data_IF_517377851652
#
_entry.id   IF_517377851652
#
_cell.length_a   1.000
_cell.length_b   1.000
_cell.length_c   1.000
_cell.angle_alpha   90.00
_cell.angle_beta   90.00
_cell.angle_gamma   90.00
#
_symmetry.space_group_name_H-M   'P 1'
#
loop_
_entity.id
_entity.type
_entity.pdbx_description
1 polymer ?
#
# COMPACT_ATOMS: atom_id res chain seq x y z
N UNK A 1 -30.86 -1.95 0.82
CA UNK A 1 -29.66 -1.38 1.58
C UNK A 1 -29.63 0.16 0.99
N UNK A 2 -29.63 0.84 1.22
CA UNK A 2 -29.07 2.27 0.98
C UNK A 2 -27.37 2.81 0.90
N UNK A 3 -26.49 2.72 0.00
CA UNK A 3 -25.69 2.57 -0.06
C UNK A 3 -25.45 4.61 0.70
N UNK A 4 -24.43 4.97 1.45
CA UNK A 4 -23.52 6.44 1.75
C UNK A 4 -23.03 6.47 0.10
N UNK A 5 -23.24 7.95 -0.30
CA UNK A 5 -22.06 8.45 -1.53
C UNK A 5 -20.60 8.15 -1.17
N UNK A 6 -19.99 8.10 -0.20
CA UNK A 6 -18.59 7.53 0.13
C UNK A 6 -18.57 6.05 -0.10
N UNK A 7 -19.31 4.84 0.10
CA UNK A 7 -19.29 3.67 -0.47
C UNK A 7 -19.56 3.69 -2.20
N UNK A 8 -20.62 3.95 -2.56
CA UNK A 8 -20.79 4.44 -3.49
C UNK A 8 -19.22 4.61 -4.17
N UNK A 9 -18.65 5.49 -4.27
CA UNK A 9 -17.25 6.25 -5.37
C UNK A 9 -16.54 5.36 -4.42
N UNK A 10 -16.50 4.43 -3.35
CA UNK A 10 -15.04 3.65 -3.03
C UNK A 10 -15.73 2.39 -4.12
N UNK A 11 -16.72 2.07 -4.01
CA UNK A 11 -16.98 1.12 -5.08
C UNK A 11 -17.04 1.12 -6.51
N UNK A 12 -16.93 2.14 -7.26
CA UNK A 12 -16.92 2.58 -8.12
C UNK A 12 -15.59 2.17 -8.34
N UNK A 13 -14.70 2.72 -7.49
CA UNK A 13 -13.13 3.00 -7.46
C UNK A 13 -12.66 1.32 -7.57
N UNK A 14 -13.09 0.80 -7.02
CA UNK A 14 -12.99 -0.63 -6.94
C UNK A 14 -13.06 -1.27 -8.27
N UNK A 15 -14.38 -0.68 -8.59
CA UNK A 15 -15.00 -1.40 -9.75
C UNK A 15 -13.86 -1.11 -11.07
N UNK A 16 -13.42 0.23 -10.98
CA UNK A 16 -12.15 0.33 -11.95
C UNK A 16 -10.83 0.03 -11.78
N UNK A 17 -10.26 -0.13 -10.12
CA UNK A 17 -9.00 -0.88 -10.17
C UNK A 17 -9.24 -2.36 -10.44
N UNK A 18 -10.28 -3.15 -9.97
CA UNK A 18 -10.21 -4.29 -9.90
C UNK A 18 -10.26 -4.97 -11.89
N UNK A 19 -11.74 -4.53 -12.02
CA UNK A 19 -11.68 -4.73 -13.43
C UNK A 19 -10.82 -4.31 -14.92
N UNK A 20 -10.20 -3.16 -14.85
CA UNK A 20 -9.18 -2.63 -15.34
C UNK A 20 -7.72 -2.37 -15.27
N UNK A 21 -7.20 -1.64 -13.75
CA UNK A 21 -5.78 -1.69 -13.55
C UNK A 21 -5.24 -2.82 -13.15
N UNK A 22 -5.84 -3.86 -12.20
CA UNK A 22 -5.31 -5.00 -11.81
C UNK A 22 -5.28 -5.95 -13.08
N UNK A 23 -6.22 -6.10 -13.90
CA UNK A 23 -5.33 -7.22 -15.06
C UNK A 23 -4.40 -6.49 -16.10
N UNK A 24 -4.18 -5.05 -16.02
CA UNK A 24 -3.01 -4.78 -16.73
C UNK A 24 -1.84 -4.88 -15.78
N UNK A 25 -1.78 -4.53 -14.71
CA UNK A 25 -0.91 -4.56 -13.40
C UNK A 25 -0.16 -5.83 -13.69
N UNK A 26 -1.11 -6.93 -13.70
CA UNK A 26 -0.79 -8.41 -13.78
C UNK A 26 -0.12 -8.67 -15.11
N UNK A 27 -0.31 -7.96 -16.67
CA UNK A 27 0.55 -8.47 -17.42
C UNK A 27 1.72 -7.52 -17.35
N UNK A 28 1.81 -6.88 -16.71
CA UNK A 28 2.95 -6.19 -16.33
C UNK A 28 3.74 -6.98 -15.46
N UNK A 29 3.25 -7.87 -14.97
CA UNK A 29 3.92 -8.41 -14.01
C UNK A 29 4.42 -8.19 -12.38
N UNK A 30 3.07 -7.27 -12.31
CA UNK A 30 2.65 -7.10 -10.56
C UNK A 30 1.85 -8.44 -10.11
N UNK A 31 2.27 -9.08 -9.11
CA UNK A 31 1.05 -10.01 -8.47
C UNK A 31 0.63 -10.12 -7.39
N UNK A 32 -0.30 -10.79 -6.90
CA UNK A 32 -0.81 -10.80 -5.21
C UNK A 32 0.46 -11.05 -4.71
N UNK A 33 0.56 -10.10 -3.55
CA UNK A 33 1.33 -10.59 -2.40
C UNK A 33 0.74 -11.40 -1.54
N UNK A 34 1.29 -12.62 -0.88
CA UNK A 34 1.19 -13.16 0.53
C UNK A 34 1.07 -12.38 1.95
N UNK A 35 1.66 -11.07 1.29
CA UNK A 35 1.47 -10.28 2.84
C UNK A 35 0.04 -9.48 2.23
N UNK A 36 -0.53 -8.72 3.61
CA UNK A 36 -1.87 -8.08 3.61
C UNK A 36 -1.50 -7.03 4.26
N UNK A 37 -2.08 -5.93 4.02
CA UNK A 37 -1.67 -5.08 4.27
C UNK A 37 -2.17 -4.46 5.88
N UNK A 38 -1.81 -3.70 6.76
CA UNK A 38 -2.63 -4.14 8.11
C UNK A 38 -3.60 -2.95 8.23
N UNK A 39 -4.27 -3.07 9.10
CA UNK A 39 -5.07 -1.52 9.88
C UNK A 39 -4.51 -0.68 10.49
N UNK A 40 -4.21 0.51 10.14
CA UNK A 40 -3.25 1.77 10.72
C UNK A 40 -3.88 2.65 11.04
N UNK A 41 -3.17 3.08 12.05
CA UNK A 41 -4.36 4.81 12.69
C UNK A 41 -4.62 5.32 11.84
N UNK A 42 -4.28 5.62 10.73
CA UNK A 42 -4.82 6.46 9.57
C UNK A 42 -5.63 5.58 8.48
N UNK A 43 -6.37 4.89 9.59
CA UNK A 43 -7.43 4.50 8.81
C UNK A 43 -8.65 4.29 9.74
N UNK A 44 -8.17 5.25 10.98
CA UNK A 44 -9.31 5.06 11.95
C UNK A 44 -9.39 6.61 12.28
N UNK A 45 -10.18 7.22 12.96
CA UNK A 45 -10.96 8.63 12.91
C UNK A 45 -11.27 8.47 14.41
N UNK A 46 -10.24 9.63 15.61
CA UNK A 46 -10.33 9.45 16.67
C UNK A 46 -12.16 10.63 17.23
N UNK A 47 -12.77 9.73 17.36
CA UNK A 47 -14.14 10.15 17.72
C UNK A 47 -14.22 10.37 19.19
N UNK A 48 -15.40 11.11 19.84
CA UNK A 48 -16.40 11.50 21.39
C UNK A 48 -15.79 9.63 22.16
N UNK A 49 -16.56 8.90 21.07
CA UNK A 49 -16.75 7.01 21.58
C UNK A 49 -15.40 6.16 21.03
N UNK A 50 -14.12 6.98 20.87
CA UNK A 50 -13.04 6.34 20.57
C UNK A 50 -12.96 5.90 19.06
N UNK A 51 -11.48 4.92 18.85
CA UNK A 51 -11.63 5.01 18.03
C UNK A 51 -12.68 3.98 16.62
N UNK A 52 -12.87 5.18 15.67
CA UNK A 52 -13.82 4.57 14.46
C UNK A 52 -13.50 3.92 13.09
N UNK A 53 -13.30 3.12 12.37
CA UNK A 53 -13.04 3.12 11.05
C UNK A 53 -13.13 3.42 9.99
N UNK A 54 -12.63 4.53 9.68
CA UNK A 54 -12.60 5.85 8.57
C UNK A 54 -13.01 4.72 7.26
N UNK A 55 -12.59 3.73 7.31
CA UNK A 55 -12.54 2.75 6.02
C UNK A 55 -14.14 2.01 5.85
N UNK A 56 -14.81 1.60 4.70
CA UNK A 56 -16.37 0.85 4.40
C UNK A 56 -15.50 -0.39 4.67
N UNK A 57 -17.08 -1.52 4.62
CA UNK A 57 -17.06 -2.82 4.25
C UNK A 57 -16.42 -3.45 2.53
N UNK A 58 -16.62 -2.17 2.23
CA UNK A 58 -15.29 -2.69 0.63
C UNK A 58 -13.57 -2.42 0.27
N UNK A 59 -13.67 -2.25 1.40
CA UNK A 59 -11.97 -1.65 1.85
C UNK A 59 -11.55 -3.37 1.68
N UNK A 60 -10.18 -3.39 0.55
CA UNK A 60 -9.36 -4.34 0.08
C UNK A 60 -8.85 -4.28 0.77
N UNK A 61 -7.27 -4.97 1.39
CA UNK A 61 -6.52 -5.18 2.10
C UNK A 61 -5.44 -6.06 1.40
N UNK A 62 -5.88 -6.14 0.20
CA UNK A 62 -4.36 -6.93 -0.65
C UNK A 62 -3.41 -5.93 -1.14
N UNK A 63 -2.54 -6.55 -1.25
CA UNK A 63 -0.91 -5.94 -1.71
C UNK A 63 -0.77 -6.57 -3.31
N UNK A 64 0.05 -5.77 -3.70
CA UNK A 64 0.88 -6.54 -5.11
C UNK A 64 1.91 -6.09 -4.98
N UNK A 65 2.73 -6.93 -5.65
CA UNK A 65 4.36 -6.88 -5.70
C UNK A 65 4.81 -7.35 -7.38
N UNK A 66 5.73 -6.41 -7.15
CA UNK A 66 6.49 -7.16 -8.74
C UNK A 66 7.73 -7.42 -8.41
N UNK A 67 8.83 -6.13 -7.79
CA UNK A 67 10.27 -7.03 -7.31
C UNK A 67 10.26 -6.70 -5.57
N UNK A 68 10.60 -7.59 -4.76
CA UNK A 68 10.82 -7.52 -3.54
C UNK A 68 11.80 -6.16 -3.41
N UNK A 69 11.73 -5.45 -2.25
CA UNK A 69 11.12 -5.49 -1.04
C UNK A 69 10.00 -5.36 -0.62
N UNK A 70 9.76 -3.89 -2.46
CA UNK A 70 8.35 -2.88 -2.17
C UNK A 70 6.80 -3.67 -2.44
N UNK A 71 5.93 -3.15 -1.59
CA UNK A 71 4.20 -3.73 -1.40
C UNK A 71 3.67 -2.58 -2.06
N UNK A 72 2.86 -2.74 -3.67
CA UNK A 72 2.27 -2.07 -3.75
C UNK A 72 0.58 -2.38 -3.09
N UNK A 73 -0.10 -1.31 -2.66
CA UNK A 73 -1.79 -1.25 -2.09
C UNK A 73 -2.32 -0.14 -2.74
N UNK A 74 -3.71 -0.91 -3.09
CA UNK A 74 -4.37 0.61 -3.76
C UNK A 74 -5.61 1.01 -2.55
N UNK A 75 -4.82 1.90 -1.99
CA UNK A 75 -5.69 2.93 -0.89
C UNK A 75 -6.90 3.89 -1.45
N UNK A 76 -8.44 3.40 -1.86
CA UNK A 76 -9.63 3.23 -2.33
C UNK A 76 -10.18 4.73 -1.59
N UNK A 77 -9.69 4.88 -0.46
CA UNK A 77 -10.28 5.97 0.42
C UNK A 77 -9.66 7.25 0.40
N UNK A 78 -10.30 7.96 0.11
CA UNK A 78 -10.21 9.30 0.40
C UNK A 78 -10.76 10.34 1.92
N UNK A 79 -10.03 11.12 1.87
CA UNK A 79 -10.56 11.84 3.35
C UNK A 79 -11.69 12.80 2.94
N UNK A 80 -11.24 13.48 1.77
CA UNK A 80 -12.40 14.37 1.60
C UNK A 80 -13.31 14.07 0.26
N UNK A 81 -14.83 13.72 0.02
CA UNK A 81 -15.04 13.36 -0.60
C UNK A 81 -15.94 14.94 -1.30
N UNK A 82 -14.46 15.15 -1.94
CA UNK A 82 -14.75 16.44 -3.32
C UNK A 82 -15.25 15.55 -4.47
N UNK A 83 -15.61 16.37 -5.29
CA UNK A 83 -16.28 16.18 -6.91
C UNK A 83 -15.13 15.49 -7.64
N UNK A 84 -13.68 15.81 -7.01
CA UNK A 84 -12.43 15.47 -7.56
C UNK A 84 -12.46 14.13 -6.90
N UNK A 85 -12.71 13.67 -6.37
CA UNK A 85 -12.66 12.02 -5.65
C UNK A 85 -12.88 11.11 -6.63
N UNK A 86 -14.00 11.14 -7.25
CA UNK A 86 -13.89 9.56 -8.08
C UNK A 86 -13.21 9.73 -9.06
N UNK A 87 -12.15 10.56 -9.36
CA UNK A 87 -11.17 10.07 -10.45
C UNK A 87 -10.10 9.90 -10.05
N UNK A 88 -9.30 10.00 -8.99
CA UNK A 88 -8.60 9.51 -7.98
C UNK A 88 -8.63 8.32 -7.05
N UNK A 89 -7.01 8.03 -6.95
CA UNK A 89 -7.15 6.68 -5.55
C UNK A 89 -5.50 7.11 -4.94
N UNK A 90 -5.34 6.49 -3.45
CA UNK A 90 -4.11 6.75 -3.15
C UNK A 90 -3.66 5.11 -3.57
N UNK A 91 -2.25 5.38 -4.42
CA UNK A 91 -1.52 4.36 -4.31
C UNK A 91 -0.29 4.21 -3.11
N UNK A 92 -0.27 3.28 -2.45
CA UNK A 92 0.71 3.14 -1.29
C UNK A 92 1.64 2.43 -1.75
N UNK A 93 3.21 2.77 -1.24
CA UNK A 93 4.34 1.84 -1.40
C UNK A 93 5.12 0.84 -0.33
N UNK A 94 4.81 0.13 -0.30
CA UNK A 94 4.62 -0.26 1.67
C UNK A 94 5.70 -1.41 1.72
N UNK A 95 7.09 -0.99 2.59
CA UNK A 95 7.62 -1.99 3.46
C UNK A 95 6.89 -2.80 4.01
N UNK A 96 6.94 -4.02 3.79
CA UNK A 96 6.38 -5.05 5.05
C UNK A 96 7.04 -5.36 6.22
N UNK A 97 8.13 -4.79 6.35
CA UNK A 97 8.92 -5.18 7.85
C UNK A 97 8.53 -4.36 8.90
N UNK A 98 8.16 -4.87 10.10
CA UNK A 98 7.14 -4.11 10.73
C UNK A 98 8.96 -3.50 12.03
N UNK A 99 8.72 -1.81 12.73
CA UNK A 99 9.60 -1.30 13.80
C UNK A 99 10.75 -1.24 12.75
N UNK A 100 11.28 -1.77 11.06
CA UNK A 100 12.80 -1.81 11.06
C UNK A 100 13.29 -0.28 10.80
N UNK A 101 14.29 0.13 11.40
CA UNK A 101 14.65 1.22 11.34
C UNK A 101 15.51 1.42 10.10
N UNK A 102 14.71 2.56 9.14
CA UNK A 102 14.93 2.88 7.90
C UNK A 102 16.28 3.58 7.72
N UNK A 103 17.14 3.48 7.00
CA UNK A 103 17.97 4.57 6.51
C UNK A 103 17.43 6.13 6.92
N UNK A 104 18.34 6.91 7.19
CA UNK A 104 17.88 8.31 7.22
C UNK A 104 17.93 9.16 5.71
N UNK A 105 18.47 8.66 4.90
CA UNK A 105 18.31 9.29 3.51
C UNK A 105 16.97 8.79 2.95
N UNK A 106 16.14 8.01 3.31
CA UNK A 106 14.68 7.90 2.93
C UNK A 106 13.71 8.23 3.80
N UNK A 107 14.01 9.09 5.08
CA UNK A 107 13.32 9.74 5.36
C UNK A 107 12.68 10.56 4.91
N UNK A 108 11.48 10.98 5.21
CA UNK A 108 10.42 12.07 4.23
C UNK A 108 10.20 11.74 2.95
N UNK A 109 11.45 10.48 2.59
CA UNK A 109 10.40 9.73 1.32
C UNK A 109 9.29 8.49 1.52
N UNK A 110 9.66 7.81 2.48
CA UNK A 110 8.85 7.20 3.18
C UNK A 110 8.53 7.61 4.48
N UNK A 111 7.11 7.39 4.98
CA UNK A 111 6.63 8.01 5.94
C UNK A 111 6.00 6.78 6.95
N UNK A 112 6.07 6.82 7.97
CA UNK A 112 5.57 5.95 9.51
C UNK A 112 4.57 6.09 9.22
N UNK A 113 3.64 4.45 9.11
CA UNK A 113 2.21 3.96 9.20
C UNK A 113 2.62 3.43 10.73
N UNK A 114 1.88 3.98 11.36
CA UNK A 114 1.31 3.70 12.57
C UNK A 114 0.68 2.56 12.85
N UNK A 115 0.47 1.27 13.24
CA UNK A 115 -0.84 0.35 13.30
C UNK A 115 -1.28 0.31 14.43
N UNK A 116 -2.42 0.17 14.44
CA UNK A 116 -3.46 -0.06 15.41
C UNK A 116 -2.65 -1.02 16.98
N UNK A 117 -2.81 -1.63 16.74
CA UNK A 117 -1.85 -3.13 17.39
C UNK A 117 -0.32 -2.84 18.18
N UNK A 118 0.07 -1.11 18.17
CA UNK A 118 1.36 -0.72 17.80
C UNK A 118 2.29 -0.98 17.00
N UNK A 119 3.25 -0.27 17.13
CA UNK A 119 4.67 -0.58 16.16
C UNK A 119 4.23 0.20 14.82
N UNK A 120 5.08 0.35 14.03
CA UNK A 120 4.85 0.74 12.56
C UNK A 120 5.53 0.13 11.41
N UNK A 121 5.01 0.41 10.08
CA UNK A 121 5.49 0.27 9.10
C UNK A 121 6.23 1.39 7.73
N UNK A 122 6.76 1.53 7.38
CA UNK A 122 7.31 2.61 6.14
C UNK A 122 6.47 2.62 4.96
N UNK A 123 5.85 3.33 4.58
CA UNK A 123 5.20 3.49 3.21
C UNK A 123 5.35 4.99 2.15
N UNK A 124 5.05 4.90 1.17
CA UNK A 124 5.29 6.24 0.47
C UNK A 124 4.03 6.30 0.04
N UNK A 125 3.32 7.43 -0.02
CA UNK A 125 1.67 7.41 -0.75
C UNK A 125 1.59 8.58 -1.74
N UNK A 126 1.40 7.80 -2.91
CA UNK A 126 0.97 9.15 -4.14
C UNK A 126 -0.85 8.61 -4.56
N UNK A 127 -1.03 9.87 -5.02
CA UNK A 127 -1.98 10.17 -5.60
C UNK A 127 -2.60 9.80 -7.00
N UNK A 128 -3.17 8.99 -7.80
CA UNK A 128 -3.02 8.03 -9.05
C UNK A 128 -4.65 8.47 -9.47
N UNK A 129 -3.98 9.02 -11.00
CA UNK A 129 -5.72 9.25 -11.85
C UNK A 129 -5.90 8.00 -12.27
N UNK A 130 -6.81 7.60 -11.71
CA UNK A 130 -7.80 6.12 -12.26
C UNK A 130 -8.70 6.15 -13.54
N UNK A 131 -8.81 7.38 -14.38
CA UNK A 131 -9.78 7.73 -15.06
C UNK A 131 -9.30 6.96 -16.38
N UNK A 132 -8.17 6.78 -16.38
CA UNK A 132 -7.28 6.09 -17.61
C UNK A 132 -6.49 4.78 -17.16
N UNK A 133 -7.07 3.81 -17.50
CA UNK A 133 -5.71 2.68 -16.50
C UNK A 133 -4.93 2.65 -17.44
N UNK A 134 -3.90 2.87 -18.93
CA UNK A 134 -3.22 3.09 -19.26
C UNK A 134 -1.90 4.06 -18.73
N UNK A 135 -2.26 5.44 -18.63
CA UNK A 135 -2.18 6.46 -17.45
C UNK A 135 -1.21 6.42 -16.14
N UNK A 136 -2.21 5.58 -15.89
CA UNK A 136 -2.52 5.02 -14.57
C UNK A 136 -1.48 4.19 -14.03
N UNK A 137 -1.25 3.23 -15.05
CA UNK A 137 -0.19 2.47 -15.05
C UNK A 137 1.35 2.71 -15.02
N UNK A 138 1.49 3.47 -16.28
CA UNK A 138 2.67 4.24 -16.09
C UNK A 138 2.93 5.34 -14.96
N UNK A 139 1.82 5.94 -14.50
CA UNK A 139 2.36 6.31 -13.46
C UNK A 139 2.86 5.49 -11.96
N UNK A 140 2.01 4.83 -11.76
CA UNK A 140 2.69 3.56 -10.92
C UNK A 140 3.86 2.82 -10.80
N UNK A 141 4.25 2.66 -11.95
CA UNK A 141 5.27 1.97 -13.07
C UNK A 141 6.66 2.61 -12.30
N UNK A 142 6.76 3.81 -12.69
CA UNK A 142 7.58 5.07 -12.75
C UNK A 142 7.75 5.40 -11.38
N UNK A 143 6.61 5.65 -10.33
CA UNK A 143 6.74 5.58 -8.90
C UNK A 143 7.48 4.90 -8.15
N UNK A 144 7.44 2.81 -8.44
CA UNK A 144 7.76 1.73 -8.02
C UNK A 144 9.12 1.78 -8.60
N UNK A 145 9.71 2.03 -9.71
CA UNK A 145 11.01 1.98 -10.24
C UNK A 145 12.01 2.96 -9.76
N UNK A 146 11.44 4.06 -9.23
CA UNK A 146 11.82 5.56 -8.60
C UNK A 146 12.29 5.11 -6.97
N UNK A 147 11.10 4.18 -6.46
CA UNK A 147 11.17 4.13 -4.95
C UNK A 147 12.10 3.10 -4.78
N UNK A 148 11.97 1.99 -5.69
CA UNK A 148 13.01 0.49 -6.14
C UNK A 148 14.61 1.17 -5.81
N UNK A 149 15.19 2.06 -6.62
CA UNK A 149 16.29 2.40 -7.08
C UNK A 149 16.29 3.21 -5.37
N UNK A 150 15.75 4.20 -4.86
CA UNK A 150 16.40 4.70 -4.13
C UNK A 150 16.45 3.62 -2.91
N UNK A 151 15.98 2.36 -2.99
CA UNK A 151 16.02 1.59 -1.72
C UNK A 151 17.14 0.12 -2.15
N UNK A 152 17.83 0.49 -3.75
CA UNK A 152 18.89 -0.13 -4.07
C UNK A 152 19.96 0.90 -3.50
N UNK A 153 19.80 1.90 -4.26
CA UNK A 153 21.24 3.08 -3.15
C UNK A 153 21.16 3.36 -2.03
N UNK A 154 20.33 2.93 -1.22
CA UNK A 154 20.01 2.78 0.66
C UNK A 154 20.91 1.53 0.81
N UNK A 155 21.00 0.04 -0.07
CA UNK A 155 21.62 -1.11 0.22
C UNK A 155 20.30 -2.18 1.38
N UNK A 156 19.14 -1.60 0.86
CA UNK A 156 18.07 -2.23 1.95
C UNK A 156 17.24 -3.37 1.04
N UNK A 157 17.65 -3.66 -0.05
CA UNK A 157 17.43 -4.14 -0.86
C UNK A 157 17.94 -5.68 -0.39
N UNK A 158 18.95 -5.58 -0.99
CA UNK A 158 20.23 -6.25 -0.41
C UNK A 158 20.06 -7.06 1.07
N UNK A 159 19.97 -5.90 2.19
CA UNK A 159 20.14 -6.77 3.36
C UNK A 159 18.49 -7.04 3.66
N UNK A 160 17.57 -6.92 3.41
CA UNK A 160 16.20 -7.49 3.33
C UNK A 160 15.91 -8.97 2.96
N UNK A 161 16.91 -9.20 1.81
CA UNK A 161 17.10 -10.65 1.36
C UNK A 161 17.64 -11.56 1.85
N UNK A 162 19.25 -10.77 2.50
CA UNK A 162 19.39 -11.60 3.18
C UNK A 162 19.07 -11.70 4.90
N UNK A 163 18.16 -11.20 5.31
CA UNK A 163 17.49 -11.06 6.85
C UNK A 163 16.45 -12.03 6.31
N UNK A 164 15.73 -12.50 5.36
CA UNK A 164 14.63 -13.24 4.63
C UNK A 164 15.23 -14.48 5.18
N UNK A 165 17.04 -14.97 4.13
CA UNK A 165 16.97 -16.08 4.52
C UNK A 165 18.14 -16.24 5.62
N UNK A 166 17.82 -15.56 6.32
CA UNK A 166 18.37 -15.64 7.70
C UNK A 166 17.58 -16.24 8.73
N UNK A 167 16.10 -15.90 8.57
CA UNK A 167 14.79 -16.84 9.53
C UNK A 167 14.45 -17.81 9.17
N UNK A 168 14.89 -18.35 7.88
CA UNK A 168 14.94 -19.32 7.00
C UNK A 168 15.54 -20.97 7.92
N UNK A 169 16.94 -19.80 8.55
CA UNK A 169 17.20 -21.25 9.62
C UNK A 169 17.51 -21.15 11.02
N UNK A 170 16.84 -20.18 11.29
CA UNK A 170 16.50 -20.35 12.65
C UNK A 170 15.21 -20.98 13.02
N UNK A 171 14.21 -21.58 11.86
CA UNK A 171 13.26 -22.18 11.89
C UNK A 171 13.15 -23.79 11.97
N UNK A 172 14.56 -24.21 11.80
CA UNK A 172 15.04 -25.52 11.39
C UNK A 172 15.82 -26.25 12.72
N UNK A 173 15.91 -25.36 13.43
CA UNK A 173 16.79 -25.85 14.77
C UNK A 173 15.81 -25.72 16.40
N UNK A 174 14.56 -25.82 16.27
CA UNK A 174 13.86 -26.21 18.00
C UNK A 174 13.91 -27.73 17.73
N UNK A 175 14.24 -28.47 18.71
CA UNK A 175 14.26 -29.79 18.92
C UNK A 175 12.79 -29.78 18.97
#
# INVERSE_FOLDING_TARGET
>A
MNLSLRERIELMRQGIIQRAIIPLLEMRGFFPSAWKRPVSLEDMELREDGWVPFFTRFTTWETYVRDEPLNLYFNTFYGDVHEKAYRFCFVEYILPWPNYDLDRRLVGVFTRLNLKGGGYIWKCKRMVDITSPDSALVDIEKNYDELLLALMDANIVDTAINQAKGEGRHRRHRP
#
